data_IF_294378510228
#
_entry.id   IF_294378510228
#
_cell.length_a   1.000
_cell.length_b   1.000
_cell.length_c   1.000
_cell.angle_alpha   90.00
_cell.angle_beta   90.00
_cell.angle_gamma   90.00
#
_symmetry.space_group_name_H-M   'P 1'
#
loop_
_entity.id
_entity.type
_entity.pdbx_description
1 polymer ?
#
# COMPACT_ATOMS: atom_id res chain seq x y z
N UNK A 1 29.50 -16.98 -1.76
CA UNK A 1 28.21 -17.22 -1.99
C UNK A 1 27.45 -17.14 -1.28
N UNK A 2 26.13 -16.17 -0.80
CA UNK A 2 26.07 -15.00 -1.29
C UNK A 2 25.65 -14.36 -0.41
N UNK A 3 26.08 -12.70 -0.17
CA UNK A 3 25.70 -11.83 1.11
C UNK A 3 24.25 -11.96 0.76
N UNK A 4 23.34 -11.87 1.66
CA UNK A 4 22.23 -11.47 1.38
C UNK A 4 22.17 -10.11 1.39
N UNK A 5 21.75 -8.94 1.06
CA UNK A 5 21.98 -7.25 0.63
C UNK A 5 20.37 -7.35 1.49
N UNK A 6 20.70 -7.12 2.91
CA UNK A 6 19.48 -6.89 3.56
C UNK A 6 19.46 -5.17 2.95
N UNK A 7 19.04 -4.73 2.47
CA UNK A 7 18.76 -3.54 1.52
C UNK A 7 18.55 -2.17 2.56
N UNK A 8 18.83 -1.64 3.25
CA UNK A 8 18.87 -0.83 4.55
C UNK A 8 17.37 -0.39 4.59
N UNK A 9 16.89 -0.74 5.25
CA UNK A 9 15.43 -0.23 5.03
C UNK A 9 15.04 1.61 5.21
N UNK A 10 15.20 2.11 4.12
CA UNK A 10 15.26 3.59 4.16
C UNK A 10 13.83 4.09 5.15
N UNK A 11 14.50 4.53 6.12
CA UNK A 11 12.99 5.60 6.61
C UNK A 11 12.09 6.15 5.73
N UNK A 12 11.20 6.30 5.75
CA UNK A 12 9.76 6.60 5.26
C UNK A 12 10.20 8.36 5.33
N UNK A 13 9.90 9.29 4.57
CA UNK A 13 10.10 10.65 4.69
C UNK A 13 8.71 10.93 5.38
N UNK A 14 8.51 12.45 5.75
CA UNK A 14 6.98 12.72 6.55
C UNK A 14 6.20 12.65 5.35
N UNK A 15 5.91 13.09 4.03
CA UNK A 15 4.80 13.04 3.39
C UNK A 15 4.71 11.09 2.90
N UNK A 16 5.74 10.59 2.71
CA UNK A 16 5.56 8.99 2.77
C UNK A 16 4.92 8.25 3.94
N UNK A 17 5.45 8.36 4.93
CA UNK A 17 4.37 8.14 6.46
C UNK A 17 3.32 8.99 6.49
N UNK A 18 2.46 10.07 6.06
CA UNK A 18 1.58 10.50 5.89
C UNK A 18 0.59 9.66 4.95
N UNK A 19 1.09 9.19 3.93
CA UNK A 19 0.75 8.41 2.99
C UNK A 19 0.53 6.92 3.12
N UNK A 20 1.20 6.47 4.24
CA UNK A 20 1.28 5.18 5.20
C UNK A 20 0.00 5.43 5.93
N UNK A 21 0.26 6.18 7.19
CA UNK A 21 -1.20 6.59 8.00
C UNK A 21 -2.53 6.50 7.47
N UNK A 22 -2.56 7.23 6.18
CA UNK A 22 -4.05 7.18 5.45
C UNK A 22 -3.96 5.66 4.84
N UNK A 23 -3.43 5.28 4.43
CA UNK A 23 -3.68 3.87 3.48
C UNK A 23 -4.04 3.00 5.12
N UNK A 24 -3.70 3.49 6.15
CA UNK A 24 -3.80 2.15 7.37
C UNK A 24 -5.22 2.55 8.00
N UNK A 25 -5.56 4.28 7.66
CA UNK A 25 -6.83 4.48 8.29
C UNK A 25 -8.18 3.72 7.17
N UNK A 26 -7.45 3.31 5.98
CA UNK A 26 -8.44 3.21 4.92
C UNK A 26 -8.46 1.50 5.60
N UNK A 27 -7.87 0.51 5.88
CA UNK A 27 -7.56 -0.55 6.09
C UNK A 27 -8.56 -0.94 7.52
N UNK A 28 -8.31 0.06 8.53
CA UNK A 28 -9.32 -0.09 9.53
C UNK A 28 -10.97 0.16 9.34
N UNK A 29 -10.74 1.22 7.97
CA UNK A 29 -12.70 1.16 8.05
C UNK A 29 -13.24 -0.42 7.50
N UNK A 30 -11.94 -1.38 6.89
CA UNK A 30 -12.82 -2.06 6.30
C UNK A 30 -12.51 -3.44 7.25
N UNK A 31 -11.68 -3.49 8.33
CA UNK A 31 -11.11 -4.56 9.29
C UNK A 31 -10.73 -3.58 10.51
N UNK A 32 -11.08 -3.22 11.58
CA UNK A 32 -11.42 -2.70 12.58
C UNK A 32 -9.65 -2.76 13.26
N UNK A 33 -9.43 -4.06 13.55
CA UNK A 33 -8.29 -4.44 13.69
C UNK A 33 -6.85 -5.05 12.87
N UNK A 34 -6.96 -4.44 11.89
CA UNK A 34 -5.89 -5.04 10.56
C UNK A 34 -4.41 -4.32 11.14
N UNK A 35 -3.86 -5.57 11.01
CA UNK A 35 -2.23 -5.54 11.14
C UNK A 35 -1.59 -5.07 9.84
N UNK A 36 -0.98 -3.88 9.71
CA UNK A 36 -0.35 -3.99 8.35
C UNK A 36 1.01 -4.05 8.24
N UNK A 37 1.60 -4.29 7.24
CA UNK A 37 2.87 -3.89 6.55
C UNK A 37 2.69 -2.75 5.56
N UNK A 38 4.17 -1.82 5.20
CA UNK A 38 4.19 -1.24 4.13
C UNK A 38 5.15 -1.34 3.09
N UNK A 39 5.17 -0.98 2.23
CA UNK A 39 6.20 -1.04 0.74
C UNK A 39 6.26 0.21 0.72
N UNK A 40 7.61 0.96 0.19
CA UNK A 40 7.71 2.23 0.02
C UNK A 40 7.98 2.16 -1.72
N UNK A 41 6.93 3.08 -3.07
CA UNK A 41 7.10 2.76 -3.96
C UNK A 41 7.91 4.38 -5.03
N UNK A 42 9.24 4.57 -4.75
CA UNK A 42 9.76 5.90 -5.00
C UNK A 42 9.28 5.96 -6.49
N UNK A 43 9.26 5.14 -7.44
CA UNK A 43 8.95 5.08 -8.43
C UNK A 43 8.11 5.74 -9.25
N UNK A 44 6.75 5.22 -8.12
CA UNK A 44 5.47 5.43 -8.44
C UNK A 44 5.03 6.96 -7.45
N UNK A 45 5.74 7.87 -6.76
CA UNK A 45 5.63 8.95 -5.66
C UNK A 45 4.08 7.99 -4.56
N UNK A 46 4.36 6.64 -4.01
CA UNK A 46 3.32 6.01 -3.77
C UNK A 46 4.08 5.07 -2.58
N UNK A 47 3.00 4.58 -1.65
CA UNK A 47 3.15 3.73 -0.71
C UNK A 47 2.25 2.57 -1.34
N UNK A 48 2.51 1.23 -1.24
CA UNK A 48 1.77 0.20 -0.35
C UNK A 48 1.60 -0.55 0.79
N UNK A 49 0.42 0.13 1.29
CA UNK A 49 -0.38 -0.76 2.57
C UNK A 49 -0.68 -2.22 2.47
N UNK A 50 -0.18 -3.12 2.81
CA UNK A 50 -0.79 -4.35 3.39
C UNK A 50 -0.94 -4.96 4.45
N UNK A 51 -2.53 -5.25 4.38
CA UNK A 51 -3.18 -6.38 5.54
C UNK A 51 -2.36 -7.72 5.25
N UNK A 52 -2.14 -7.93 6.96
CA UNK A 52 -0.90 -9.25 6.71
C UNK A 52 -2.09 -10.32 6.98
N UNK A 53 -3.33 -10.07 7.32
CA UNK A 53 -4.08 -11.07 7.50
C UNK A 53 -4.15 -11.94 6.51
N UNK A 54 -4.91 -13.34 6.21
CA UNK A 54 -5.68 -14.39 4.75
C UNK A 54 -7.08 -13.77 4.67
N UNK A 55 -6.86 -13.28 3.28
CA UNK A 55 -8.08 -12.33 3.26
C UNK A 55 -7.85 -11.09 2.69
N UNK A 56 -6.96 -10.46 3.86
CA UNK A 56 -6.72 -8.85 3.36
C UNK A 56 -6.27 -8.55 2.19
N UNK A 57 -6.35 -7.05 1.91
CA UNK A 57 -5.96 -6.47 0.55
C UNK A 57 -4.54 -5.85 0.66
N UNK A 58 -4.03 -5.25 -0.94
CA UNK A 58 -3.27 -4.58 -0.79
C UNK A 58 -3.76 -2.75 -0.83
N UNK A 59 -3.40 -1.81 -0.26
CA UNK A 59 -3.89 -0.40 -0.87
C UNK A 59 -2.76 0.30 -1.60
N UNK A 60 -2.81 0.85 -2.75
CA UNK A 60 -1.48 1.77 -3.00
C UNK A 60 -2.42 3.32 -2.83
N UNK A 61 -1.25 4.11 -2.38
CA UNK A 61 -2.18 5.18 -1.81
C UNK A 61 -0.60 6.09 -2.77
N UNK A 62 -1.07 7.00 -4.06
CA UNK A 62 -0.45 8.16 -4.27
C UNK A 62 -0.04 9.37 -3.59
N UNK A 63 0.59 9.99 -4.01
CA UNK A 63 0.75 11.79 -3.06
C UNK A 63 -0.46 12.42 -3.49
N UNK A 64 -0.96 12.33 -4.44
CA UNK A 64 -2.22 12.62 -4.47
C UNK A 64 -4.03 12.59 -3.54
N UNK A 65 -3.07 11.58 -2.80
CA UNK A 65 -4.14 10.68 -2.08
C UNK A 65 -5.38 9.38 -2.87
N UNK A 66 -5.34 9.82 -4.45
CA UNK A 66 -5.67 8.48 -5.14
C UNK A 66 -5.43 7.01 -4.58
N UNK A 67 -6.12 6.21 -4.43
CA UNK A 67 -6.11 4.77 -4.47
C UNK A 67 -6.52 3.58 -5.30
N UNK A 68 -5.65 2.61 -4.82
CA UNK A 68 -6.12 1.25 -5.41
C UNK A 68 -6.11 0.06 -4.58
N UNK A 69 -7.35 -0.73 -4.01
CA UNK A 69 -7.14 -1.55 -3.28
C UNK A 69 -7.43 -3.25 -4.12
N UNK A 70 -6.40 -3.75 -3.87
CA UNK A 70 -5.83 -4.88 -4.67
C UNK A 70 -6.21 -6.21 -3.65
N UNK A 71 -7.12 -7.09 -4.32
CA UNK A 71 -7.89 -8.03 -3.27
C UNK A 71 -6.47 -8.95 -2.68
N UNK A 72 -6.42 -10.13 -1.84
CA UNK A 72 -5.03 -10.97 -1.34
C UNK A 72 -4.89 -11.90 -2.31
N UNK A 73 -5.41 -11.36 -3.47
CA UNK A 73 -5.00 -12.82 -4.18
C UNK A 73 -3.89 -12.15 -5.69
N UNK A 74 -3.92 -10.96 -5.37
CA UNK A 74 -3.19 -10.40 -6.13
C UNK A 74 -1.62 -9.48 -5.77
N UNK A 75 -0.75 -9.56 -6.03
CA UNK A 75 0.80 -9.08 -5.43
C UNK A 75 0.80 -8.02 -5.60
N UNK A 76 1.64 -7.11 -5.14
CA UNK A 76 1.47 -5.91 -5.25
C UNK A 76 2.17 -5.04 -6.79
N UNK A 77 3.31 -6.55 -7.33
CA UNK A 77 3.25 -5.78 -8.96
C UNK A 77 1.82 -5.84 -9.72
N UNK A 78 1.44 -6.92 -9.97
CA UNK A 78 -0.34 -6.95 -10.43
C UNK A 78 -0.81 -5.45 -10.04
N UNK A 79 -1.36 -5.01 -9.06
CA UNK A 79 -1.73 -3.65 -8.27
C UNK A 79 -1.13 -2.81 -9.04
N UNK A 80 0.46 -2.44 -9.22
CA UNK A 80 0.93 -1.40 -9.63
C UNK A 80 0.44 -1.23 -11.27
N UNK A 81 0.80 -1.81 -11.89
CA UNK A 81 0.37 -2.48 -13.09
C UNK A 81 -1.06 -1.33 -13.53
N UNK A 82 -2.19 -2.28 -12.64
CA UNK A 82 -2.97 -1.54 -12.78
C UNK A 82 -3.50 0.11 -12.15
N UNK A 83 -2.52 0.27 -11.15
CA UNK A 83 -2.37 1.59 -10.56
C UNK A 83 -1.84 2.79 -11.83
N UNK A 84 -0.98 2.28 -12.80
CA UNK A 84 -0.13 2.71 -13.81
C UNK A 84 -0.78 3.08 -14.57
N UNK A 85 -1.90 2.10 -14.91
CA UNK A 85 -2.92 1.97 -16.32
C UNK A 85 -4.20 3.26 -15.63
N UNK A 86 -4.01 3.71 -14.31
CA UNK A 86 -5.27 4.68 -13.84
C UNK A 86 -6.14 4.19 -13.65
N UNK A 87 -6.46 2.64 -13.18
CA UNK A 87 -7.08 2.26 -12.47
C UNK A 87 -6.83 3.23 -10.73
N UNK A 88 -8.20 3.39 -10.14
CA UNK A 88 -8.38 3.44 -8.29
C UNK A 88 -9.41 3.25 -7.93
N UNK A 89 -9.71 3.15 -6.80
CA UNK A 89 -10.70 2.99 -5.64
C UNK A 89 -11.30 3.94 -5.22
N UNK A 90 -12.30 4.47 -5.54
CA UNK A 90 -12.99 5.78 -4.82
C UNK A 90 -13.27 5.20 -3.14
N UNK A 91 -12.69 6.29 -2.23
CA UNK A 91 -12.39 6.27 -1.16
C UNK A 91 -13.44 5.88 0.20
N UNK A 92 -14.57 5.99 -0.51
CA UNK A 92 -15.91 5.89 -0.05
C UNK A 92 -16.41 4.23 0.01
N UNK A 93 -15.63 3.38 -0.90
CA UNK A 93 -16.05 1.86 -1.03
C UNK A 93 -14.93 1.21 0.10
N UNK A 94 -14.25 2.30 0.98
CA UNK A 94 -13.33 2.03 2.02
C UNK A 94 -14.73 1.73 3.62
N UNK A 95 -15.73 0.87 3.48
CA UNK A 95 -16.66 0.88 4.53
C UNK A 95 -17.35 -0.48 5.51
#
# INVERSE_FOLDING_TARGET
>A
MTEGSTGKALAPTPEQQSLIEFGEALHRRIAAEADTAHVLLPEDDAVAVVHRARGGGTILVAADRSVLFSGSALDIGAALIDFRAGRRTPVERFR
#
